data_IF_746896254516
#
_entry.id   IF_746896254516
#
_cell.length_a   1.000
_cell.length_b   1.000
_cell.length_c   1.000
_cell.angle_alpha   90.00
_cell.angle_beta   90.00
_cell.angle_gamma   90.00
#
_symmetry.space_group_name_H-M   'P 1'
#
loop_
_entity.id
_entity.type
_entity.pdbx_description
1 polymer ?
#
# COMPACT_ATOMS: atom_id res chain seq x y z
N UNK A 1 55.20 11.57 -1.43
CA UNK A 1 54.38 11.14 0.38
C UNK A 1 53.36 10.40 -0.09
N UNK A 2 52.67 9.09 -0.02
CA UNK A 2 51.83 8.40 -0.16
C UNK A 2 50.84 8.92 0.68
N UNK A 3 49.32 8.84 0.92
CA UNK A 3 48.91 9.34 2.07
C UNK A 3 48.36 8.28 2.83
N UNK A 4 48.48 8.50 3.81
CA UNK A 4 48.29 7.85 5.02
C UNK A 4 46.28 7.46 4.92
N UNK A 5 46.69 5.59 4.86
CA UNK A 5 44.86 5.50 5.15
C UNK A 5 44.29 5.53 6.31
N UNK A 6 42.92 6.78 6.00
CA UNK A 6 42.29 6.79 6.78
C UNK A 6 41.81 5.61 7.43
N UNK A 7 42.01 5.73 8.99
CA UNK A 7 41.35 4.74 9.91
C UNK A 7 39.85 5.28 9.94
N UNK A 8 39.04 4.62 9.62
CA UNK A 8 37.51 3.84 9.82
C UNK A 8 37.68 3.89 11.53
N UNK A 9 37.08 4.91 12.12
CA UNK A 9 37.00 4.45 13.49
C UNK A 9 36.01 3.67 13.84
N UNK A 10 36.41 2.66 15.43
CA UNK A 10 35.82 1.42 15.67
C UNK A 10 34.41 1.61 15.84
N UNK A 11 33.40 1.67 15.17
CA UNK A 11 32.24 1.82 16.19
C UNK A 11 31.85 0.66 16.47
N UNK A 12 31.82 0.70 17.75
CA UNK A 12 31.08 -0.33 18.68
C UNK A 12 30.03 -1.19 18.24
N UNK A 13 30.37 -2.33 18.50
CA UNK A 13 29.60 -3.38 17.70
C UNK A 13 28.24 -3.22 18.61
N UNK A 14 27.05 -3.06 17.75
CA UNK A 14 25.92 -2.59 17.81
C UNK A 14 25.22 -4.27 17.62
N UNK A 15 25.12 -5.68 18.76
CA UNK A 15 24.30 -6.06 18.09
C UNK A 15 23.10 -6.33 17.25
N UNK A 16 22.71 -6.52 16.37
CA UNK A 16 21.82 -7.10 15.42
C UNK A 16 20.39 -7.20 16.29
N UNK A 17 19.21 -6.63 16.92
CA UNK A 17 18.20 -7.27 17.02
C UNK A 17 16.93 -7.11 16.23
N UNK A 18 16.62 -8.87 16.18
CA UNK A 18 15.87 -9.11 15.18
C UNK A 18 14.48 -9.08 16.32
N UNK A 19 13.47 -7.99 16.38
CA UNK A 19 12.89 -7.93 16.87
C UNK A 19 11.51 -7.62 15.76
N UNK A 20 11.50 -7.83 14.19
CA UNK A 20 10.50 -8.28 13.63
C UNK A 20 10.17 -9.29 12.74
N UNK A 21 9.10 -10.24 12.86
CA UNK A 21 9.35 -11.64 11.96
C UNK A 21 8.47 -11.37 10.23
N UNK A 22 9.12 -11.81 9.92
CA UNK A 22 9.04 -12.21 8.38
C UNK A 22 8.72 -13.11 7.29
N UNK A 23 7.60 -13.90 6.66
CA UNK A 23 8.00 -14.69 5.43
C UNK A 23 9.40 -14.13 4.45
N UNK A 24 10.25 -14.82 5.13
CA UNK A 24 11.59 -15.08 4.09
C UNK A 24 11.79 -16.53 3.10
N UNK A 25 11.77 -16.42 1.62
CA UNK A 25 11.06 -17.61 1.01
C UNK A 25 10.27 -18.46 1.51
N UNK A 26 10.71 -19.69 1.67
CA UNK A 26 9.52 -20.47 2.39
C UNK A 26 9.28 -20.73 4.21
N UNK A 27 10.40 -19.69 4.73
CA UNK A 27 10.77 -19.87 5.87
C UNK A 27 10.51 -18.57 6.89
N UNK A 28 10.07 -18.42 7.96
CA UNK A 28 9.68 -16.89 9.02
C UNK A 28 10.82 -16.88 9.40
N UNK A 29 11.20 -15.20 9.13
CA UNK A 29 12.56 -15.12 9.69
C UNK A 29 12.21 -13.54 10.54
N UNK A 30 13.83 -13.78 11.45
CA UNK A 30 13.26 -12.46 12.15
C UNK A 30 14.29 -11.58 11.38
N UNK A 31 14.07 -9.46 11.67
CA UNK A 31 15.04 -8.76 11.11
C UNK A 31 14.92 -7.80 11.98
N UNK A 32 16.16 -7.34 11.90
CA UNK A 32 16.17 -5.87 12.61
C UNK A 32 15.48 -4.53 11.60
N UNK A 33 14.41 -4.31 12.66
CA UNK A 33 13.85 -3.16 11.77
C UNK A 33 13.74 -1.64 12.44
N UNK A 34 14.79 -1.59 13.33
CA UNK A 34 15.22 -0.36 13.60
C UNK A 34 15.82 0.69 12.89
N UNK A 35 15.26 1.83 12.72
CA UNK A 35 15.25 3.28 11.63
C UNK A 35 16.58 3.05 11.32
N UNK A 36 17.61 3.55 12.55
CA UNK A 36 19.21 3.75 12.75
C UNK A 36 19.72 2.62 12.16
N UNK A 37 19.60 1.13 12.33
CA UNK A 37 19.64 -0.15 11.54
C UNK A 37 20.00 -0.21 10.45
N UNK A 38 19.12 0.40 9.85
CA UNK A 38 18.49 -0.11 8.42
C UNK A 38 18.77 1.38 7.73
N UNK A 39 19.14 2.50 8.17
CA UNK A 39 19.93 3.46 7.26
C UNK A 39 21.92 3.33 7.66
N UNK A 40 21.80 3.17 8.70
CA UNK A 40 23.62 2.67 8.79
C UNK A 40 24.12 1.94 7.59
N UNK A 41 22.95 0.76 7.26
CA UNK A 41 23.45 -0.25 6.44
C UNK A 41 22.93 -0.25 4.81
N UNK A 42 22.05 0.33 4.99
CA UNK A 42 21.80 0.97 3.64
C UNK A 42 21.13 1.91 3.35
N UNK A 43 20.92 3.06 3.97
CA UNK A 43 20.20 4.36 3.74
C UNK A 43 19.00 4.61 3.74
N UNK A 44 18.16 3.34 4.10
CA UNK A 44 16.74 3.29 3.92
C UNK A 44 16.06 3.13 5.19
N UNK A 45 14.85 3.57 5.86
CA UNK A 45 13.97 3.29 6.68
C UNK A 45 13.26 1.80 6.44
N UNK A 46 12.36 0.76 7.40
CA UNK A 46 11.89 0.02 7.29
C UNK A 46 10.28 0.33 6.61
N UNK A 47 9.69 -0.04 5.90
CA UNK A 47 8.37 0.37 4.76
C UNK A 47 9.14 1.11 4.21
N UNK A 48 9.91 1.77 4.10
CA UNK A 48 10.46 2.92 2.71
C UNK A 48 10.45 1.87 1.23
N UNK A 49 9.67 2.55 0.37
CA UNK A 49 9.85 1.96 -0.70
C UNK A 49 10.83 2.40 -1.56
N UNK A 50 11.42 1.54 -2.34
CA UNK A 50 12.32 1.59 -3.21
C UNK A 50 12.54 0.93 -4.52
N UNK A 51 13.34 1.08 -5.81
CA UNK A 51 13.23 0.86 -6.33
C UNK A 51 14.69 0.93 -6.91
N UNK A 52 14.96 -0.25 -7.80
CA UNK A 52 16.39 -0.25 -8.74
C UNK A 52 16.58 0.94 -10.22
N UNK A 53 17.34 1.34 -10.01
CA UNK A 53 18.26 2.77 -10.65
C UNK A 53 17.14 1.79 -12.60
N UNK A 54 17.51 0.81 -12.67
CA UNK A 54 17.71 0.17 -13.78
C UNK A 54 16.33 -0.73 -13.95
N UNK A 55 15.55 -0.62 -13.37
CA UNK A 55 14.04 -1.02 -13.07
C UNK A 55 13.07 -0.35 -12.31
N UNK A 56 12.59 0.97 -12.75
CA UNK A 56 12.21 1.80 -11.66
C UNK A 56 10.30 1.78 -11.54
N UNK A 57 9.90 0.73 -12.94
CA UNK A 57 8.65 -0.30 -12.37
C UNK A 57 8.23 -0.93 -11.55
N UNK A 58 9.56 -1.47 -10.82
CA UNK A 58 9.37 -2.55 -10.02
C UNK A 58 9.97 -1.73 -8.45
N UNK A 59 8.66 -2.39 -7.98
CA UNK A 59 8.88 -1.34 -6.38
C UNK A 59 8.84 -1.85 -5.44
N UNK A 60 9.85 -2.17 -3.96
CA UNK A 60 10.15 -2.85 -2.93
C UNK A 60 9.98 -2.28 -2.03
N UNK A 61 9.38 -2.75 -0.96
CA UNK A 61 9.27 -2.33 0.32
C UNK A 61 10.45 -3.00 1.22
N UNK A 62 11.29 -1.90 1.94
CA UNK A 62 12.12 -2.52 2.83
C UNK A 62 11.32 -3.10 3.90
N UNK A 63 12.18 -4.63 4.79
CA UNK A 63 11.79 -5.38 5.62
C UNK A 63 12.25 -5.08 6.60
N UNK A 64 14.03 -5.21 6.35
CA UNK A 64 15.07 -4.60 7.76
C UNK A 64 16.31 -5.10 6.97
N UNK A 65 17.35 -5.33 8.34
CA UNK A 65 18.32 -6.00 7.88
C UNK A 65 18.76 -7.25 8.43
N UNK A 66 19.15 -8.35 8.14
CA UNK A 66 19.41 -9.62 8.80
C UNK A 66 20.72 -10.06 8.52
N UNK A 67 21.16 -10.97 8.79
CA UNK A 67 22.44 -11.60 9.06
C UNK A 67 22.26 -12.93 8.79
N UNK A 68 23.29 -12.94 7.46
CA UNK A 68 23.32 -14.49 6.62
C UNK A 68 23.88 -15.41 7.67
N UNK A 69 23.06 -16.22 7.64
CA UNK A 69 24.16 -16.91 8.45
C UNK A 69 25.04 -17.98 7.91
N UNK A 70 25.60 -18.04 6.25
CA UNK A 70 26.22 -18.85 5.87
C UNK A 70 27.59 -17.69 5.21
N UNK A 71 27.28 -16.70 5.53
CA UNK A 71 28.36 -15.38 5.01
C UNK A 71 28.44 -14.84 6.56
N UNK A 72 27.73 -14.82 7.19
CA UNK A 72 27.86 -13.70 8.50
C UNK A 72 27.97 -12.58 8.72
N UNK A 73 27.59 -12.26 7.58
CA UNK A 73 27.38 -10.63 6.98
C UNK A 73 25.92 -10.03 7.22
N UNK A 74 25.58 -9.20 7.41
CA UNK A 74 24.73 -7.96 7.43
C UNK A 74 24.03 -8.25 6.15
N UNK A 75 22.87 -7.98 5.90
CA UNK A 75 21.98 -8.31 4.75
C UNK A 75 20.76 -7.31 4.70
N UNK A 76 20.69 -6.38 3.89
CA UNK A 76 19.10 -5.95 3.79
C UNK A 76 18.66 -6.86 3.13
N UNK A 77 17.01 -6.84 3.06
CA UNK A 77 15.80 -7.55 2.82
C UNK A 77 14.59 -6.38 2.19
N UNK A 78 14.03 -6.99 1.35
CA UNK A 78 12.73 -5.81 0.77
C UNK A 78 12.04 -7.06 0.12
N UNK A 79 10.75 -6.49 0.21
CA UNK A 79 10.08 -7.31 -0.67
C UNK A 79 9.26 -6.96 -1.63
N UNK A 80 9.09 -7.39 -3.20
CA UNK A 80 8.53 -6.74 -4.64
C UNK A 80 7.25 -6.77 -4.23
N UNK A 81 6.69 -5.28 -3.99
CA UNK A 81 5.33 -5.14 -4.57
C UNK A 81 3.95 -5.51 -5.08
N UNK A 82 4.68 -6.15 -5.98
CA UNK A 82 3.82 -6.92 -7.06
C UNK A 82 3.47 -8.25 -7.28
N UNK A 83 4.07 -8.76 -5.98
CA UNK A 83 3.81 -10.32 -5.87
C UNK A 83 3.00 -10.39 -4.82
N UNK A 84 1.61 -11.00 -5.42
CA UNK A 84 0.71 -11.35 -4.62
C UNK A 84 0.66 -12.15 -3.84
N UNK A 85 2.27 -12.89 -3.23
CA UNK A 85 2.92 -13.82 -2.08
C UNK A 85 3.62 -13.00 -1.42
N UNK A 86 3.69 -12.85 0.09
CA UNK A 86 4.60 -12.38 0.76
C UNK A 86 5.69 -13.21 1.02
N UNK A 87 7.19 -11.88 0.17
CA UNK A 87 8.35 -13.10 0.43
C UNK A 87 9.15 -12.19 0.16
N UNK A 88 9.75 -11.81 1.40
CA UNK A 88 11.29 -11.48 1.55
C UNK A 88 12.31 -11.73 0.86
N UNK A 89 13.32 -10.88 0.28
CA UNK A 89 14.37 -11.59 -0.41
C UNK A 89 15.38 -10.71 -0.36
N UNK A 90 16.34 -11.13 0.24
CA UNK A 90 17.79 -10.55 0.16
C UNK A 90 17.95 -9.50 -1.28
N UNK A 91 18.88 -8.37 -0.45
CA UNK A 91 19.67 -7.59 -1.69
C UNK A 91 21.30 -8.22 -1.41
N UNK A 92 21.89 -8.42 -2.68
CA UNK A 92 23.24 -8.47 -3.02
C UNK A 92 24.06 -6.87 -2.59
N UNK A 93 25.14 -7.26 -2.08
CA UNK A 93 25.82 -6.31 -1.56
C UNK A 93 26.21 -5.01 -2.82
N UNK A 94 26.50 -5.66 -3.66
CA UNK A 94 26.95 -4.77 -5.23
C UNK A 94 25.47 -4.14 -5.15
N UNK A 95 24.61 -4.59 -5.35
CA UNK A 95 23.18 -3.74 -5.80
C UNK A 95 22.63 -2.97 -4.98
N UNK A 96 23.05 -2.70 -3.36
CA UNK A 96 22.57 -1.47 -2.68
C UNK A 96 22.59 -0.65 -3.32
N UNK A 97 23.77 -0.05 -4.16
CA UNK A 97 24.39 1.56 -4.61
C UNK A 97 23.11 1.64 -6.00
N UNK A 98 22.38 0.88 -6.37
CA UNK A 98 21.45 0.79 -7.26
C UNK A 98 20.36 0.60 -6.98
N UNK A 99 19.73 0.70 -5.98
CA UNK A 99 18.53 1.29 -4.76
C UNK A 99 18.40 2.64 -4.86
N UNK A 100 17.13 3.08 -5.09
CA UNK A 100 17.34 4.77 -5.21
C UNK A 100 15.52 4.71 -4.15
N UNK A 101 15.05 5.81 -3.53
CA UNK A 101 14.02 5.93 -2.77
C UNK A 101 12.91 5.99 -3.80
N UNK A 102 11.79 5.65 -3.60
CA UNK A 102 10.45 6.32 -4.28
C UNK A 102 10.14 6.87 -3.54
N UNK A 103 9.65 8.27 -3.83
CA UNK A 103 9.24 9.51 -3.20
C UNK A 103 7.77 9.15 -2.71
N UNK A 104 7.23 8.79 -1.93
CA UNK A 104 5.30 8.55 -2.17
C UNK A 104 4.94 9.66 -2.61
N UNK A 105 5.12 10.51 -3.50
CA UNK A 105 4.32 11.81 -4.09
C UNK A 105 4.48 11.07 -5.74
N UNK A 106 5.26 10.02 -6.16
CA UNK A 106 5.62 10.18 -7.79
C UNK A 106 5.55 8.71 -8.14
N UNK A 107 5.04 7.49 -7.21
CA UNK A 107 4.73 6.36 -7.90
C UNK A 107 3.99 6.36 -8.76
N UNK A 108 4.52 5.13 -9.61
CA UNK A 108 2.91 4.94 -10.99
C UNK A 108 1.82 4.72 -10.02
N UNK A 109 1.96 3.43 -9.20
CA UNK A 109 0.38 3.45 -8.13
C UNK A 109 0.07 4.26 -7.57
N UNK A 110 0.18 5.94 -7.38
CA UNK A 110 -0.37 6.79 -7.07
C UNK A 110 -1.01 7.43 -8.10
N UNK A 111 -0.16 7.32 -9.36
CA UNK A 111 -0.62 7.95 -10.06
C UNK A 111 -1.85 7.25 -10.68
N UNK A 112 -2.10 5.75 -10.80
CA UNK A 112 -3.62 5.07 -10.93
C UNK A 112 -4.74 5.37 -9.87
N UNK A 113 -4.23 5.96 -8.64
CA UNK A 113 -5.13 6.48 -7.42
C UNK A 113 -5.63 8.00 -7.68
N UNK A 114 -6.03 8.47 -8.97
CA UNK A 114 -7.09 9.99 -8.90
C UNK A 114 -5.31 10.67 -9.27
N UNK A 115 -4.71 11.11 -10.72
CA UNK A 115 -3.85 12.17 -10.93
C UNK A 115 -4.38 13.14 -10.51
N UNK A 116 -4.18 13.87 -9.49
CA UNK A 116 -4.70 14.85 -8.66
C UNK A 116 -3.14 15.92 -9.22
N UNK A 117 -3.04 16.72 -10.32
CA UNK A 117 -2.49 17.81 -10.89
C UNK A 117 -3.42 18.83 -10.06
N UNK A 118 -2.44 19.38 -9.57
CA UNK A 118 -2.67 20.69 -9.09
C UNK A 118 -2.43 21.27 -10.43
N UNK A 119 -3.33 22.29 -10.97
CA UNK A 119 -3.89 23.44 -12.02
C UNK A 119 -3.66 24.82 -11.65
N UNK A 120 -2.97 25.40 -12.22
CA UNK A 120 -2.45 26.78 -12.75
C UNK A 120 -3.90 27.29 -12.89
N UNK A 121 -4.54 28.56 -11.89
CA UNK A 121 -5.79 29.26 -12.32
C UNK A 121 -6.17 29.62 -14.19
N UNK A 122 -5.00 29.72 -14.89
CA UNK A 122 -4.77 30.81 -15.98
C UNK A 122 -5.11 29.50 -16.71
N UNK A 123 -5.36 28.25 -16.63
CA UNK A 123 -5.87 27.19 -17.71
C UNK A 123 -7.27 27.01 -17.71
N UNK A 124 -7.83 28.19 -16.77
CA UNK A 124 -9.23 27.85 -16.54
C UNK A 124 -10.29 29.23 -17.23
N UNK A 125 -11.49 29.05 -17.99
CA UNK A 125 -12.35 29.81 -18.40
C UNK A 125 -13.23 31.05 -16.53
N UNK A 126 -12.35 31.84 -16.22
CA UNK A 126 -13.06 33.25 -15.73
C UNK A 126 -14.83 33.49 -15.72
N UNK A 127 -15.26 33.10 -14.78
CA UNK A 127 -16.74 34.04 -14.77
C UNK A 127 -16.27 35.48 -14.46
N UNK A 128 -17.02 36.26 -14.98
CA UNK A 128 -17.16 37.20 -14.72
C UNK A 128 -18.02 37.90 -13.82
N UNK A 129 -17.87 38.45 -12.73
CA UNK A 129 -18.37 39.01 -11.31
C UNK A 129 -19.24 40.69 -12.09
N UNK A 130 -19.96 40.89 -10.87
CA UNK A 130 -20.64 41.92 -10.55
C UNK A 130 -19.14 43.63 -11.33
N UNK A 131 -18.32 43.35 -10.52
CA UNK A 131 -17.23 44.19 -11.03
C UNK A 131 -16.06 43.95 -11.99
N UNK A 132 -16.61 42.90 -13.02
CA UNK A 132 -15.59 42.35 -13.57
C UNK A 132 -14.51 41.43 -13.31
N UNK A 133 -14.19 41.57 -12.22
CA UNK A 133 -13.12 40.67 -11.96
C UNK A 133 -13.71 39.06 -12.23
N UNK A 134 -13.08 38.22 -13.03
CA UNK A 134 -12.96 36.90 -13.15
C UNK A 134 -12.35 35.81 -12.15
N UNK A 135 -13.78 35.04 -11.58
CA UNK A 135 -13.56 34.31 -10.65
C UNK A 135 -13.89 32.80 -11.12
N UNK A 136 -13.03 31.82 -10.92
CA UNK A 136 -13.00 30.46 -11.33
C UNK A 136 -13.97 29.77 -9.70
N UNK A 137 -15.12 29.21 -10.44
CA UNK A 137 -16.22 28.74 -9.58
C UNK A 137 -15.95 27.23 -9.37
N UNK A 138 -15.84 26.75 -8.25
CA UNK A 138 -16.05 25.17 -7.93
C UNK A 138 -17.28 24.80 -8.77
N UNK A 139 -16.87 24.03 -9.53
CA UNK A 139 -18.25 22.99 -9.85
C UNK A 139 -19.32 21.97 -9.63
N UNK A 140 -18.58 21.76 -8.13
CA UNK A 140 -19.65 21.31 -7.15
C UNK A 140 -20.35 21.98 -5.77
N UNK A 141 -19.70 22.53 -5.60
CA UNK A 141 -20.44 23.58 -4.72
C UNK A 141 -20.68 25.38 -5.30
N UNK A 142 -20.45 25.53 -6.41
CA UNK A 142 -20.13 26.85 -6.92
C UNK A 142 -20.21 28.10 -6.18
N UNK A 143 -18.99 27.62 -5.01
CA UNK A 143 -18.41 28.79 -4.37
C UNK A 143 -16.72 29.08 -5.22
N UNK A 144 -16.16 30.45 -5.48
CA UNK A 144 -15.17 30.34 -5.44
C UNK A 144 -13.83 29.73 -5.32
N UNK A 145 -13.18 29.49 -5.80
CA UNK A 145 -11.79 28.71 -5.76
C UNK A 145 -10.50 29.35 -5.29
N UNK A 146 -9.99 29.32 -4.45
CA UNK A 146 -8.94 29.83 -3.82
C UNK A 146 -7.61 29.53 -4.80
N UNK A 147 -6.66 29.81 -3.92
CA UNK A 147 -4.87 29.86 -5.01
C UNK A 147 -4.71 28.20 -4.70
N UNK A 148 -5.27 27.10 -4.53
CA UNK A 148 -5.15 25.89 -4.34
C UNK A 148 -6.37 25.24 -5.10
N UNK A 149 -6.17 24.82 -6.28
CA UNK A 149 -7.33 24.29 -7.00
C UNK A 149 -7.18 23.03 -7.26
N UNK A 150 -7.80 21.85 -8.01
CA UNK A 150 -7.82 20.43 -7.90
C UNK A 150 -8.82 20.55 -9.84
N UNK A 151 -8.47 19.86 -10.65
CA UNK A 151 -9.74 19.69 -11.91
C UNK A 151 -10.07 18.33 -11.53
N UNK A 152 -11.25 17.97 -11.99
CA UNK A 152 -11.75 16.36 -12.04
C UNK A 152 -11.10 15.76 -13.31
N UNK A 153 -11.44 14.80 -13.81
CA UNK A 153 -11.48 14.02 -14.97
C UNK A 153 -11.63 15.27 -16.46
N UNK A 154 -12.94 15.81 -16.16
CA UNK A 154 -13.39 16.45 -17.33
C UNK A 154 -12.58 17.80 -17.33
N UNK A 155 -11.66 18.54 -16.67
CA UNK A 155 -11.01 19.51 -16.55
C UNK A 155 -11.74 20.57 -15.39
N UNK A 156 -12.32 20.36 -14.87
CA UNK A 156 -13.61 21.16 -14.13
C UNK A 156 -12.81 21.58 -12.90
N UNK A 157 -12.94 22.79 -12.13
CA UNK A 157 -12.00 23.03 -11.23
C UNK A 157 -12.91 23.00 -9.41
N UNK A 158 -12.50 22.62 -8.69
CA UNK A 158 -12.29 21.98 -7.82
C UNK A 158 -11.80 22.20 -6.09
N UNK A 159 -12.82 22.54 -5.07
CA UNK A 159 -11.59 22.65 -4.01
C UNK A 159 -11.28 21.52 -3.59
N UNK A 160 -10.41 21.32 -3.02
CA UNK A 160 -9.76 20.21 -2.42
C UNK A 160 -10.58 19.17 -1.14
N UNK A 161 -11.28 20.25 -0.52
CA UNK A 161 -12.51 19.48 0.27
C UNK A 161 -13.18 18.67 -0.51
N UNK A 162 -13.89 19.60 -1.90
CA UNK A 162 -14.59 18.89 -2.93
C UNK A 162 -14.15 18.12 -3.32
N UNK A 163 -13.31 18.02 -4.20
CA UNK A 163 -11.99 16.60 -4.51
C UNK A 163 -12.37 15.37 -3.47
N UNK A 164 -11.99 15.99 -1.98
CA UNK A 164 -12.11 14.54 -1.20
C UNK A 164 -12.75 14.10 -1.33
N UNK A 165 -14.26 14.83 -1.07
CA UNK A 165 -15.54 14.42 -0.98
C UNK A 165 -16.06 13.54 -1.91
N UNK A 166 -15.66 13.97 -3.39
CA UNK A 166 -15.96 12.92 -4.55
C UNK A 166 -15.41 11.75 -4.86
N UNK A 167 -13.92 11.95 -4.12
CA UNK A 167 -12.99 10.35 -3.96
C UNK A 167 -13.73 9.46 -3.15
N UNK A 168 -14.07 10.00 -1.42
CA UNK A 168 -14.87 9.32 -0.90
C UNK A 168 -16.55 8.15 -1.06
N UNK A 169 -16.75 9.21 -1.91
CA UNK A 169 -18.11 8.89 -2.46
C UNK A 169 -17.84 7.80 -3.19
N UNK A 170 -16.59 8.27 -4.19
CA UNK A 170 -16.27 6.66 -5.47
C UNK A 170 -16.05 5.51 -4.48
N UNK A 171 -14.88 6.15 -3.78
CA UNK A 171 -14.28 4.81 -2.50
C UNK A 171 -15.88 3.98 -2.00
N UNK A 172 -16.81 4.55 -1.66
CA UNK A 172 -17.72 3.83 -1.16
C UNK A 172 -18.29 2.91 -1.63
N UNK A 173 -19.21 3.65 -2.91
CA UNK A 173 -19.09 3.33 -4.05
C UNK A 173 -18.82 1.75 -4.50
N UNK A 174 -17.56 1.88 -4.84
CA UNK A 174 -16.85 0.52 -5.18
C UNK A 174 -16.66 -0.22 -4.28
N UNK A 175 -16.42 0.00 -2.98
CA UNK A 175 -16.66 -0.99 -1.48
C UNK A 175 -17.71 -1.79 -1.85
N UNK A 176 -19.08 -0.91 -1.98
CA UNK A 176 -20.50 -1.99 -2.09
C UNK A 176 -20.57 -2.45 -3.02
N UNK A 177 -19.97 -1.93 -4.17
CA UNK A 177 -20.33 -2.76 -5.63
C UNK A 177 -19.33 -4.46 -4.97
N UNK A 178 -18.31 -4.49 -4.78
CA UNK A 178 -17.51 -5.58 -4.65
C UNK A 178 -18.27 -6.60 -3.48
N UNK A 179 -18.89 -5.57 -2.38
CA UNK A 179 -19.31 -6.62 -1.79
C UNK A 179 -20.73 -6.97 -1.97
N UNK A 180 -21.56 -6.34 -2.80
CA UNK A 180 -22.97 -7.08 -3.33
C UNK A 180 -21.78 -8.13 -4.33
N UNK A 181 -21.32 -7.99 -5.13
CA UNK A 181 -20.58 -9.53 -5.94
C UNK A 181 -20.11 -10.50 -4.86
N UNK A 182 -19.57 -10.14 -4.24
CA UNK A 182 -19.30 -11.41 -3.18
C UNK A 182 -20.15 -11.81 -2.00
N UNK A 183 -21.21 -10.62 -2.37
CA UNK A 183 -22.61 -11.47 -1.68
C UNK A 183 -23.26 -12.69 -2.69
N UNK A 184 -23.12 -11.96 -3.95
CA UNK A 184 -23.70 -12.86 -4.66
C UNK A 184 -23.20 -14.19 -5.09
N UNK A 185 -21.45 -13.98 -4.91
CA UNK A 185 -20.51 -15.15 -5.32
C UNK A 185 -20.71 -16.00 -3.90
N UNK A 186 -20.74 -15.45 -3.13
CA UNK A 186 -21.44 -16.87 -1.56
C UNK A 186 -22.41 -17.16 -2.11
N UNK A 187 -23.64 -16.41 -2.14
CA UNK A 187 -25.17 -17.03 -2.71
C UNK A 187 -24.90 -18.31 -3.55
N UNK A 188 -24.31 -17.96 -4.99
CA UNK A 188 -24.55 -18.97 -6.13
C UNK A 188 -23.00 -20.43 -5.37
N UNK A 189 -22.22 -19.85 -4.40
CA UNK A 189 -21.93 -21.10 -4.12
C UNK A 189 -22.50 -21.79 -2.87
N UNK A 190 -23.09 -21.23 -1.82
CA UNK A 190 -24.22 -22.00 -1.16
C UNK A 190 -25.11 -22.83 -2.12
N UNK A 191 -26.24 -22.37 -3.17
CA UNK A 191 -26.89 -23.20 -4.00
C UNK A 191 -26.34 -23.72 -4.48
N UNK A 192 -25.42 -23.58 -5.49
CA UNK A 192 -24.39 -25.07 -5.89
C UNK A 192 -24.36 -26.48 -4.99
N UNK A 193 -23.43 -25.80 -3.71
CA UNK A 193 -23.03 -27.13 -3.05
C UNK A 193 -24.27 -27.03 -2.43
N UNK A 194 -25.23 -27.02 -1.84
CA UNK A 194 -26.25 -27.19 -0.94
C UNK A 194 -26.11 -27.06 0.25
N UNK A 195 -25.31 -26.06 0.61
CA UNK A 195 -24.73 -25.46 2.00
C UNK A 195 -25.78 -24.59 2.70
N UNK A 196 -26.53 -25.09 3.35
CA UNK A 196 -27.34 -24.92 4.16
C UNK A 196 -28.08 -25.61 4.99
N UNK A 197 -29.05 -25.60 6.08
CA UNK A 197 -30.34 -25.68 6.86
C UNK A 197 -31.53 -26.07 6.06
N UNK A 198 -31.32 -27.26 5.31
CA UNK A 198 -32.59 -27.44 4.07
C UNK A 198 -33.52 -28.46 5.07
N UNK A 199 -34.72 -27.80 5.52
CA UNK A 199 -35.97 -28.43 6.25
C UNK A 199 -35.87 -29.91 6.07
N UNK A 200 -35.83 -30.53 4.25
CA UNK A 200 -35.58 -32.39 4.38
C UNK A 200 -35.06 -32.36 4.30
N UNK A 201 -33.43 -31.59 5.12
CA UNK A 201 -32.43 -32.72 5.10
C UNK A 201 -32.24 -32.54 6.75
N UNK A 202 -32.86 -31.92 7.53
CA UNK A 202 -32.84 -31.82 8.65
C UNK A 202 -33.11 -33.65 9.54
N UNK A 203 -32.29 -33.78 10.58
CA UNK A 203 -32.82 -35.27 10.90
C UNK A 203 -34.04 -34.49 11.88
N UNK A 204 -35.13 -35.86 11.57
CA UNK A 204 -36.39 -35.46 12.59
C UNK A 204 -35.79 -36.62 13.76
N UNK A 205 -35.98 -35.47 14.48
CA UNK A 205 -36.14 -36.69 15.82
C UNK A 205 -36.85 -37.42 16.58
N UNK A 206 -37.71 -37.69 15.45
CA UNK A 206 -38.43 -38.98 15.68
C UNK A 206 -38.08 -39.99 16.17
N UNK A 207 -37.15 -40.72 15.75
CA UNK A 207 -36.46 -41.73 16.19
C UNK A 207 -36.02 -41.40 17.77
N UNK A 208 -35.24 -40.77 18.04
CA UNK A 208 -34.89 -40.81 19.83
C UNK A 208 -36.15 -40.07 20.35
N UNK A 209 -36.98 -39.66 19.79
CA UNK A 209 -38.30 -38.52 20.90
C UNK A 209 -39.57 -40.32 20.89
N UNK A 210 -39.48 -41.11 20.11
CA UNK A 210 -40.29 -42.59 20.41
C UNK A 210 -39.87 -42.99 21.24
N UNK A 211 -38.09 -43.36 21.62
CA UNK A 211 -37.32 -43.98 22.85
C UNK A 211 -37.95 -43.18 23.73
N UNK A 212 -38.36 -42.12 24.15
CA UNK A 212 -38.37 -41.33 25.21
C UNK A 212 -39.85 -41.40 25.61
N UNK A 213 -40.77 -41.64 25.15
CA UNK A 213 -42.03 -42.24 25.02
C UNK A 213 -42.18 -43.45 25.54
N UNK A 214 -41.21 -44.49 26.15
CA UNK A 214 -41.52 -45.79 26.50
C UNK A 214 -41.17 -45.58 27.66
N UNK A 215 -42.07 -45.06 28.59
CA UNK A 215 -41.83 -45.36 29.92
C UNK A 215 -42.95 -45.03 30.87
#
# INVERSE_FOLDING_TARGET
>A
ATPAPVQKPATAEKDLQATFGYPAGSCFARFDVRDEVCRRFAGFKHGQVVCYREAPEKEFAVVGVKMDRRSGQEQLWIQPQDLCRPGAVAVAPEDLERLQPVYKGLTASIRKRVDLCPVSAAEFEAVEDSDGEGLLLCQQCRLPVGTTLYSDQDGNPLHAECMAHRVQRDLREKEEKLRKAAAEEKKATRDAYSIGWHAERIPLNAGPAQRLSLA
#
